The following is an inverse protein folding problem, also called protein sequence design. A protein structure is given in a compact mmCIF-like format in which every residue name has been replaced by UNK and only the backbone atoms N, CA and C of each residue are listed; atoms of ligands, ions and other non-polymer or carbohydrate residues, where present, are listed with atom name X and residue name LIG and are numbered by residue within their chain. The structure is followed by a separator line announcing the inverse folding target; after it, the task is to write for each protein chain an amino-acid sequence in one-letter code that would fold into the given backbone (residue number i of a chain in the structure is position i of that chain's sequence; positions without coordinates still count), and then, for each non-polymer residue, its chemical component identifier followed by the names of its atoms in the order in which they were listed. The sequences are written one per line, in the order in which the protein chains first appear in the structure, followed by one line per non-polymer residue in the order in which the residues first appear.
data_IF_294968273950
#
_entry.id   IF_294968273950
#
_cell.length_a   1.000
_cell.length_b   1.000
_cell.length_c   1.000
_cell.angle_alpha   90.00
_cell.angle_beta   90.00
_cell.angle_gamma   90.00
#
_symmetry.space_group_name_H-M   'P 1'
#
loop_
_entity.id
_entity.type
_entity.pdbx_description
1 polymer ?
#
# COMPACT_ATOMS: atom_id res chain seq x y z
N UNK A 1 17.75 21.77 -8.77
CA UNK A 1 17.97 20.62 -9.05
C UNK A 1 18.16 19.73 -8.15
N UNK A 2 16.84 18.66 -7.89
CA UNK A 2 16.99 18.10 -6.89
C UNK A 2 18.35 17.09 -6.75
N UNK A 3 18.79 16.87 -5.56
CA UNK A 3 19.93 15.99 -5.50
C UNK A 3 19.16 14.39 -5.77
N UNK A 4 20.24 13.49 -6.07
CA UNK A 4 20.14 12.49 -7.31
C UNK A 4 19.84 11.50 -6.07
N UNK A 5 20.01 11.08 -4.84
CA UNK A 5 19.26 10.41 -3.91
C UNK A 5 18.49 10.59 -3.31
N UNK A 6 17.53 11.77 -3.54
CA UNK A 6 16.57 12.06 -3.19
C UNK A 6 15.57 11.85 -4.06
N UNK A 7 16.09 12.30 -5.43
CA UNK A 7 15.35 11.88 -6.75
C UNK A 7 15.22 9.75 -7.11
N UNK A 8 16.10 9.48 -6.33
CA UNK A 8 16.30 7.96 -6.21
C UNK A 8 15.02 7.30 -5.50
N UNK A 9 15.08 8.13 -4.26
CA UNK A 9 14.55 7.67 -3.08
C UNK A 9 12.83 7.99 -3.26
N UNK A 10 12.08 8.49 -4.04
CA UNK A 10 11.29 8.92 -4.53
C UNK A 10 10.80 8.16 -5.62
N UNK A 11 11.34 7.75 -6.75
CA UNK A 11 11.55 7.11 -7.45
C UNK A 11 11.35 5.66 -6.84
N UNK A 12 11.91 5.17 -5.94
CA UNK A 12 11.80 3.71 -5.20
C UNK A 12 10.50 3.76 -4.27
N UNK A 13 9.89 5.16 -3.75
CA UNK A 13 8.68 4.73 -3.35
C UNK A 13 7.82 4.83 -4.49
N UNK A 14 7.94 5.36 -5.54
CA UNK A 14 6.83 5.10 -6.58
C UNK A 14 6.66 3.71 -7.05
N UNK A 15 7.93 3.13 -7.04
CA UNK A 15 7.76 2.01 -7.55
C UNK A 15 6.81 0.67 -6.84
N UNK A 16 7.51 0.83 -5.52
CA UNK A 16 7.39 0.16 -4.38
C UNK A 16 5.05 0.48 -4.45
N UNK A 17 4.72 1.70 -4.51
CA UNK A 17 3.29 1.43 -4.15
C UNK A 17 2.54 1.31 -5.12
N UNK A 18 3.07 0.85 -6.81
CA UNK A 18 2.42 0.23 -7.71
C UNK A 18 2.53 -1.24 -7.25
N UNK A 19 3.59 -1.66 -6.82
CA UNK A 19 3.60 -2.90 -6.91
C UNK A 19 2.88 -3.73 -5.59
N UNK A 20 2.70 -2.69 -4.16
CA UNK A 20 1.67 -2.71 -3.24
C UNK A 20 -0.03 -2.79 -4.32
N UNK A 21 -0.19 -2.17 -5.09
CA UNK A 21 -1.28 -1.59 -5.56
C UNK A 21 -1.67 -2.71 -6.63
N UNK A 22 -0.49 -3.54 -7.44
CA UNK A 22 -1.19 -5.03 -7.68
C UNK A 22 -1.40 -6.02 -6.80
N UNK A 23 -0.71 -5.92 -5.83
CA UNK A 23 -0.80 -7.18 -4.78
C UNK A 23 -1.63 -6.80 -4.24
N UNK A 24 -2.39 -5.72 -4.36
CA UNK A 24 -3.76 -5.73 -3.40
C UNK A 24 -4.93 -6.01 -3.84
N UNK A 25 -4.79 -5.71 -5.60
CA UNK A 25 -5.90 -6.30 -6.48
C UNK A 25 -5.80 -7.66 -6.61
N UNK A 26 -4.75 -8.15 -6.28
CA UNK A 26 -4.55 -9.96 -6.87
C UNK A 26 -5.41 -10.53 -5.46
N UNK A 27 -5.33 -9.91 -4.34
CA UNK A 27 -5.58 -10.54 -3.06
C UNK A 27 -6.88 -10.54 -2.90
N UNK A 28 -7.88 -9.01 -2.87
CA UNK A 28 -8.94 -8.73 -3.22
C UNK A 28 -9.55 -9.85 -4.36
N UNK A 29 -8.77 -9.99 -5.77
CA UNK A 29 -9.90 -11.15 -6.42
C UNK A 29 -9.58 -12.38 -5.94
N UNK A 30 -8.65 -12.73 -5.79
CA UNK A 30 -8.46 -14.21 -4.94
C UNK A 30 -9.72 -13.83 -3.52
N UNK A 31 -10.03 -13.29 -2.82
CA UNK A 31 -10.81 -13.51 -2.06
C UNK A 31 -12.20 -13.24 -2.31
N UNK A 32 -12.51 -12.45 -3.45
CA UNK A 32 -13.48 -12.57 -4.36
C UNK A 32 -14.21 -13.57 -5.20
N UNK A 33 -13.11 -14.39 -5.30
CA UNK A 33 -13.05 -15.30 -6.43
C UNK A 33 -13.49 -16.78 -6.04
N UNK A 34 -13.56 -17.14 -4.36
CA UNK A 34 -13.44 -18.12 -3.53
C UNK A 34 -14.46 -17.92 -2.80
N UNK A 35 -15.37 -18.41 -2.93
CA UNK A 35 -16.35 -17.76 -1.33
C UNK A 35 -16.55 -18.81 -0.52
N UNK A 36 -16.48 -19.70 -0.74
CA UNK A 36 -15.76 -20.95 0.09
C UNK A 36 -14.03 -21.21 0.80
N UNK A 37 -13.39 -20.34 1.28
CA UNK A 37 -12.37 -20.03 1.21
C UNK A 37 -12.26 -20.58 3.12
N UNK A 38 -11.68 -21.97 3.01
CA UNK A 38 -11.46 -22.66 4.22
C UNK A 38 -10.65 -21.72 4.96
N UNK A 39 -11.34 -21.67 6.88
CA UNK A 39 -10.40 -20.96 7.66
C UNK A 39 -9.01 -20.70 7.48
N UNK A 40 -8.02 -21.78 6.93
CA UNK A 40 -6.53 -21.31 6.99
C UNK A 40 -6.49 -20.43 5.52
N UNK A 41 -7.16 -20.41 4.74
CA UNK A 41 -6.97 -19.68 3.28
C UNK A 41 -7.38 -18.28 3.97
N UNK A 42 -8.36 -17.85 4.80
CA UNK A 42 -8.48 -16.89 5.32
C UNK A 42 -7.89 -16.17 6.70
N UNK A 43 -7.34 -17.05 7.27
CA UNK A 43 -6.12 -16.64 8.31
C UNK A 43 -4.81 -16.09 7.39
N UNK A 44 -4.62 -16.68 6.24
CA UNK A 44 -3.40 -16.67 5.65
C UNK A 44 -3.80 -14.99 4.71
N UNK A 45 -5.01 -15.42 4.43
CA UNK A 45 -5.41 -13.60 3.55
C UNK A 45 -5.09 -12.55 4.52
N UNK A 46 -5.42 -13.08 5.97
CA UNK A 46 -5.13 -11.93 6.66
C UNK A 46 -3.98 -11.59 7.03
N UNK A 47 -3.07 -12.33 6.66
CA UNK A 47 -2.01 -11.88 7.53
C UNK A 47 -0.92 -11.43 6.26
N UNK A 48 -1.02 -11.64 4.95
CA UNK A 48 -1.40 -10.60 3.31
C UNK A 48 -1.10 -9.97 3.71
N UNK A 49 -3.03 -9.28 4.21
CA UNK A 49 -3.04 -8.40 3.81
C UNK A 49 -2.60 -6.88 5.01
N UNK A 50 -2.27 -7.41 6.54
CA UNK A 50 -1.71 -6.81 7.56
C UNK A 50 0.02 -6.59 6.66
N UNK A 51 0.14 -7.41 6.67
CA UNK A 51 1.95 -7.52 6.12
C UNK A 51 1.76 -6.04 4.67
N UNK A 52 1.13 -6.30 3.90
CA UNK A 52 0.55 -5.46 2.79
C UNK A 52 0.30 -3.91 3.35
N UNK A 53 -0.48 -3.98 4.71
CA UNK A 53 -0.83 -2.30 5.30
C UNK A 53 0.73 -2.11 6.08
N UNK A 54 1.78 -3.11 6.61
CA UNK A 54 3.02 -2.48 6.92
C UNK A 54 3.95 -1.87 5.75
N UNK A 55 3.64 -2.62 5.17
CA UNK A 55 4.86 -1.99 3.83
C UNK A 55 4.30 -0.74 3.22
N UNK A 56 2.60 -1.08 3.52
CA UNK A 56 2.50 0.68 2.73
C UNK A 56 2.95 2.07 3.48
N UNK A 57 3.11 1.53 5.00
CA UNK A 57 3.68 2.67 6.23
C UNK A 57 4.97 2.81 5.44
N UNK A 58 5.60 1.44 5.59
CA UNK A 58 7.12 1.58 5.25
C UNK A 58 7.49 2.29 4.06
N UNK A 59 6.66 2.18 3.02
CA UNK A 59 6.83 3.33 1.70
C UNK A 59 6.54 4.56 2.38
N UNK A 60 5.41 5.05 2.65
CA UNK A 60 4.60 6.08 3.50
C UNK A 60 6.45 7.04 4.01
N UNK A 61 6.63 6.38 4.64
CA UNK A 61 7.84 6.80 5.65
C UNK A 61 9.20 7.11 4.72
N UNK A 62 9.48 6.22 3.65
CA UNK A 62 10.12 6.54 2.68
C UNK A 62 9.99 7.88 2.01
N UNK A 63 8.82 7.51 1.81
CA UNK A 63 8.30 9.19 0.84
C UNK A 63 8.39 10.42 2.45
N UNK A 64 8.48 10.12 2.91
CA UNK A 64 8.62 11.58 3.92
C UNK A 64 10.08 11.46 4.06
N UNK A 65 10.71 10.83 4.35
CA UNK A 65 12.50 10.96 4.32
C UNK A 65 12.93 12.30 3.11
N UNK A 66 12.07 11.95 1.93
CA UNK A 66 12.27 12.82 1.00
C UNK A 66 12.40 14.03 1.56
N UNK A 67 13.77 14.63 1.01
CA UNK A 67 14.36 16.15 1.28
C UNK A 67 14.05 16.88 -0.03
N UNK A 68 12.94 17.47 0.22
CA UNK A 68 12.75 18.56 -1.19
C UNK A 68 13.05 19.81 -1.27
N UNK A 69 14.17 20.60 -1.64
CA UNK A 69 14.13 22.28 -1.90
C UNK A 69 12.66 23.03 -2.46
N UNK A 70 12.61 24.06 -1.78
CA UNK A 70 11.75 24.84 -1.63
C UNK A 70 10.76 25.13 -2.99
N UNK A 71 12.35 25.57 -4.39
CA UNK A 71 12.13 25.39 -5.68
C UNK A 71 11.68 24.46 -6.46
N UNK A 72 11.72 22.97 -6.13
CA UNK A 72 11.31 21.80 -6.81
C UNK A 72 9.60 21.54 -6.19
N UNK A 73 8.74 22.41 -6.87
CA UNK A 73 7.46 22.41 -6.95
C UNK A 73 7.03 20.87 -7.74
N UNK A 74 7.64 21.15 -9.06
CA UNK A 74 7.10 19.40 -9.64
C UNK A 74 7.32 17.90 -8.36
N UNK A 75 8.51 17.96 -7.72
CA UNK A 75 8.77 16.79 -7.59
C UNK A 75 7.81 17.44 -6.12
N UNK A 76 7.34 18.36 -5.29
CA UNK A 76 6.57 18.39 -3.84
C UNK A 76 5.23 17.97 -4.33
N UNK A 77 5.00 18.17 -5.66
CA UNK A 77 3.38 17.95 -6.09
C UNK A 77 3.60 16.16 -6.20
N UNK A 78 4.63 15.63 -7.39
CA UNK A 78 4.58 14.19 -7.25
C UNK A 78 4.68 13.46 -6.19
N UNK A 79 5.36 14.08 -5.14
CA UNK A 79 5.44 13.34 -3.33
C UNK A 79 4.11 13.49 -2.53
N UNK A 80 3.51 14.86 -2.58
CA UNK A 80 1.85 14.99 -2.28
C UNK A 80 0.76 13.57 -3.21
N UNK A 81 1.15 13.58 -4.39
CA UNK A 81 0.25 12.50 -4.85
C UNK A 81 0.46 11.26 -4.32
N UNK A 82 2.15 11.29 -4.35
CA UNK A 82 2.21 9.70 -3.70
C UNK A 82 1.89 9.44 -2.38
N UNK A 83 1.56 10.56 -1.71
CA UNK A 83 1.48 10.18 0.01
C UNK A 83 -0.36 10.08 0.05
N UNK A 84 -0.93 11.20 -0.90
CA UNK A 84 -2.30 10.83 -1.09
C UNK A 84 -2.99 9.43 -1.69
N UNK A 85 -2.09 8.56 -2.73
CA UNK A 85 -2.21 7.53 -3.21
C UNK A 85 -2.13 6.47 -2.27
N UNK A 86 -1.14 6.44 -1.36
CA UNK A 86 -0.65 5.62 -0.63
C UNK A 86 -1.64 5.26 0.53
N UNK A 87 -2.55 6.72 1.52
CA UNK A 87 -3.13 6.60 2.02
C UNK A 87 -4.72 6.10 1.84
N UNK A 88 -4.96 6.68 0.37
CA UNK A 88 -6.15 5.47 -0.06
C UNK A 88 -5.85 4.49 -0.38
N UNK A 89 -5.02 3.54 -1.01
CA UNK A 89 -4.23 2.42 -1.04
C UNK A 89 -4.36 1.47 0.67
N UNK A 90 -3.99 1.98 1.18
CA UNK A 90 -3.87 1.67 2.83
C UNK A 90 -5.87 1.71 3.56
N UNK A 91 -6.70 2.29 3.03
CA UNK A 91 -7.70 1.97 3.22
C UNK A 91 -7.97 1.66 2.68
N UNK A 92 -8.13 1.09 1.21
CA UNK A 92 -8.58 -0.46 0.50
C UNK A 92 -7.61 -1.41 1.28
N UNK A 93 -6.89 -1.67 1.83
CA UNK A 93 -6.57 -2.58 2.53
C UNK A 93 -6.89 -2.91 3.49
N UNK A 94 -7.03 -1.42 4.36
CA UNK A 94 -8.18 -1.97 5.63
C UNK A 94 -9.94 -2.44 5.67
N UNK A 95 -10.43 -2.07 4.56
CA UNK A 95 -11.63 -2.56 4.10
C UNK A 95 -11.20 -4.11 3.60
N UNK A 96 -10.62 -4.59 3.03
CA UNK A 96 -10.07 -5.89 2.57
C UNK A 96 -10.23 -6.52 4.14
N UNK A 97 -9.20 -6.38 5.19
CA UNK A 97 -9.06 -6.58 6.48
C UNK A 97 -10.03 -6.92 7.30
N UNK A 98 -11.08 -5.72 6.82
CA UNK A 98 -12.48 -5.59 7.81
C UNK A 98 -13.44 -6.83 7.10
N UNK A 99 -13.24 -6.89 5.93
CA UNK A 99 -13.98 -8.31 5.49
C UNK A 99 -13.58 -9.37 5.97
N UNK A 100 -12.50 -9.14 5.71
CA UNK A 100 -11.73 -11.13 5.96
C UNK A 100 -12.11 -11.10 7.72
N UNK A 101 -11.77 -10.42 8.26
CA UNK A 101 -11.84 -10.30 9.74
C UNK A 101 -13.60 -10.70 9.97
N UNK A 102 -14.41 -9.73 9.56
CA UNK A 102 -16.34 -10.42 9.86
C UNK A 102 -16.32 -11.89 8.90
N UNK A 103 -15.73 -12.38 8.26
CA UNK A 103 -15.95 -13.80 7.31
C UNK A 103 -15.16 -14.62 8.50
N UNK A 104 -14.33 -14.45 9.53
CA UNK A 104 -13.92 -15.50 10.14
C UNK A 104 -14.23 -15.53 11.95
N UNK A 105 -15.12 -14.61 11.79
CA UNK A 105 -16.10 -14.21 12.94
C UNK A 105 -17.20 -15.41 12.92
N UNK A 106 -17.83 -15.21 11.61
CA UNK A 106 -19.31 -16.02 11.44
C UNK A 106 -19.09 -17.06 11.37
N UNK A 107 -18.07 -17.98 11.47
CA UNK A 107 -18.51 -19.48 11.85
C UNK A 107 -17.82 -19.93 12.96
#
# INVERSE_FOLDING_TARGET
MLDPEEAHKLQVAKLQSRDLAAELDQLSGQINSNPTNSKSELTSSLKQTVSLLERCMQCLELVDSVRLPYDCESERADRKDLVDFLQDLMVKVDVVKAKLMQTTVTE
#
